data_IF_428744457295
#
_entry.id   IF_428744457295
#
_cell.length_a   1.000
_cell.length_b   1.000
_cell.length_c   1.000
_cell.angle_alpha   90.00
_cell.angle_beta   90.00
_cell.angle_gamma   90.00
#
_symmetry.space_group_name_H-M   'P 1'
#
loop_
_entity.id
_entity.type
_entity.pdbx_description
1 polymer ?
#
# COMPACT_ATOMS: atom_id res chain seq x y z
N UNK A 1 -31.32 -15.43 -36.26
CA UNK A 1 -32.50 -15.58 -36.12
C UNK A 1 -32.82 -15.53 -34.61
N UNK A 2 -33.30 -14.31 -33.59
CA UNK A 2 -34.57 -14.18 -33.14
C UNK A 2 -34.58 -14.79 -31.56
N UNK A 3 -34.56 -14.15 -30.55
CA UNK A 3 -35.74 -12.93 -29.95
C UNK A 3 -34.84 -12.05 -28.86
N UNK A 4 -35.06 -10.86 -28.49
CA UNK A 4 -35.69 -9.96 -27.58
C UNK A 4 -36.62 -10.13 -26.95
N UNK A 5 -37.04 -9.14 -25.80
CA UNK A 5 -38.00 -8.90 -24.92
C UNK A 5 -37.43 -9.32 -23.53
N UNK A 6 -38.17 -8.44 -22.42
CA UNK A 6 -38.47 -6.93 -22.62
C UNK A 6 -39.33 -6.81 -21.07
N UNK A 7 -39.07 -5.31 -21.37
CA UNK A 7 -39.17 -4.83 -19.99
C UNK A 7 -40.79 -4.41 -19.06
N UNK A 8 -40.23 -4.33 -17.74
CA UNK A 8 -41.40 -4.18 -16.99
C UNK A 8 -41.20 -2.71 -16.47
N UNK A 9 -42.39 -1.76 -16.76
CA UNK A 9 -42.40 -0.42 -16.20
C UNK A 9 -43.25 -0.30 -14.92
N UNK A 10 -42.95 0.22 -13.90
CA UNK A 10 -44.26 0.31 -13.20
C UNK A 10 -44.26 1.86 -12.63
N UNK A 11 -44.90 2.75 -12.97
CA UNK A 11 -45.65 4.18 -12.47
C UNK A 11 -46.14 3.58 -10.97
N UNK A 12 -45.74 4.75 -10.36
CA UNK A 12 -47.11 5.39 -9.32
C UNK A 12 -46.93 6.99 -9.09
N UNK A 13 -47.91 7.39 -9.58
CA UNK A 13 -47.58 8.90 -9.06
C UNK A 13 -48.67 9.39 -8.06
N UNK A 14 -48.05 9.87 -6.62
CA UNK A 14 -48.66 10.85 -5.85
C UNK A 14 -48.50 12.49 -6.11
N UNK A 15 -49.16 13.33 -6.14
CA UNK A 15 -49.06 14.13 -6.28
C UNK A 15 -49.90 15.15 -4.84
N UNK A 16 -49.32 15.45 -3.90
CA UNK A 16 -50.07 17.24 -3.14
C UNK A 16 -48.96 18.07 -2.51
N UNK A 17 -48.74 19.34 -2.88
CA UNK A 17 -49.08 20.35 -2.56
C UNK A 17 -48.71 21.35 -1.72
N UNK A 18 -47.39 21.86 -2.01
CA UNK A 18 -47.59 23.34 -1.56
C UNK A 18 -47.39 23.72 -0.08
N UNK A 19 -46.13 24.58 0.20
CA UNK A 19 -46.16 25.44 1.20
C UNK A 19 -44.92 26.27 0.34
N UNK A 20 -44.53 28.00 1.01
CA UNK A 20 -43.77 28.83 0.21
C UNK A 20 -42.17 28.81 0.79
N UNK A 21 -41.47 29.49 0.35
CA UNK A 21 -40.26 30.62 0.88
C UNK A 21 -39.67 30.96 -0.46
N UNK A 22 -39.36 32.41 -0.54
CA UNK A 22 -38.84 32.90 -2.16
C UNK A 22 -37.25 32.95 -1.65
N UNK A 23 -36.15 31.77 -1.42
CA UNK A 23 -34.97 31.83 -2.02
C UNK A 23 -34.26 32.64 -3.48
N UNK A 24 -34.12 33.99 -3.57
CA UNK A 24 -33.17 34.72 -4.53
C UNK A 24 -31.76 33.50 -4.88
N UNK A 25 -32.14 32.74 -5.46
CA UNK A 25 -30.42 32.32 -5.32
C UNK A 25 -30.52 32.06 -6.82
N UNK A 26 -29.42 32.94 -7.97
CA UNK A 26 -29.11 33.16 -9.19
C UNK A 26 -27.98 31.57 -9.03
N UNK A 27 -28.48 30.67 -9.85
CA UNK A 27 -27.18 29.62 -9.89
C UNK A 27 -26.62 29.97 -11.30
N UNK A 28 -25.74 30.31 -11.25
CA UNK A 28 -24.62 30.55 -12.24
C UNK A 28 -23.95 29.37 -12.65
N UNK A 29 -24.38 28.20 -13.23
CA UNK A 29 -23.59 26.73 -13.38
C UNK A 29 -22.53 27.56 -14.46
N UNK A 30 -21.59 27.75 -14.04
CA UNK A 30 -20.01 27.87 -14.36
C UNK A 30 -19.67 26.38 -14.47
N UNK A 31 -19.25 25.21 -15.25
CA UNK A 31 -18.96 24.39 -14.97
C UNK A 31 -17.23 24.70 -14.24
N UNK A 32 -16.49 24.06 -13.15
CA UNK A 32 -15.36 24.32 -12.91
C UNK A 32 -14.05 24.17 -13.78
N UNK A 33 -13.81 25.20 -13.89
CA UNK A 33 -12.74 25.21 -14.63
C UNK A 33 -11.66 24.73 -13.56
N UNK A 34 -10.55 23.80 -14.45
CA UNK A 34 -9.81 22.76 -13.14
C UNK A 34 -8.46 23.51 -12.82
N UNK A 35 -8.69 24.78 -11.88
CA UNK A 35 -7.78 25.27 -11.44
C UNK A 35 -7.69 25.07 -9.87
N UNK A 36 -8.62 24.53 -9.23
CA UNK A 36 -8.45 24.33 -7.72
C UNK A 36 -7.87 23.16 -7.36
N UNK A 37 -7.65 21.79 -8.17
CA UNK A 37 -7.03 20.86 -7.96
C UNK A 37 -4.93 20.54 -7.92
N UNK A 38 -4.29 21.34 -8.00
CA UNK A 38 -3.04 21.84 -8.61
C UNK A 38 -2.51 21.71 -6.54
N UNK A 39 -3.19 22.73 -5.87
CA UNK A 39 -2.66 22.82 -4.68
C UNK A 39 -2.70 21.84 -3.30
N UNK A 40 -3.19 20.71 -4.20
CA UNK A 40 -3.61 19.54 -2.72
C UNK A 40 -2.38 18.39 -2.69
N UNK A 41 -1.78 18.53 -3.46
CA UNK A 41 -0.93 17.28 -3.09
C UNK A 41 0.14 18.38 -2.14
N UNK A 42 -0.09 17.68 -1.24
CA UNK A 42 0.73 18.03 0.00
C UNK A 42 2.05 17.21 -0.57
N UNK A 43 3.21 17.40 -0.15
CA UNK A 43 4.77 17.19 -0.76
C UNK A 43 4.96 16.07 -0.47
N UNK A 44 4.44 14.75 -0.42
CA UNK A 44 5.06 13.49 0.14
C UNK A 44 6.33 13.78 0.53
N UNK A 45 6.76 14.15 1.25
CA UNK A 45 8.34 14.59 1.69
C UNK A 45 8.68 13.10 2.49
N UNK A 46 9.17 12.66 0.69
CA UNK A 46 10.17 11.72 1.26
C UNK A 46 11.15 11.57 1.81
N UNK A 47 11.98 10.59 2.34
CA UNK A 47 13.64 11.21 3.15
C UNK A 47 13.28 11.73 4.58
N UNK A 48 12.02 11.70 5.54
CA UNK A 48 11.65 12.36 7.02
C UNK A 48 12.24 10.77 7.46
N UNK A 49 12.57 9.89 7.70
CA UNK A 49 13.29 8.36 8.05
C UNK A 49 14.68 8.67 8.42
N UNK A 50 14.99 8.46 9.55
CA UNK A 50 16.66 8.63 10.08
C UNK A 50 16.66 7.24 9.74
N UNK A 51 18.51 7.00 8.45
CA UNK A 51 19.09 5.94 9.00
C UNK A 51 18.95 4.87 10.32
N UNK A 52 19.03 5.82 11.76
CA UNK A 52 18.97 4.60 13.00
C UNK A 52 18.10 4.43 13.03
N UNK A 53 16.95 5.28 12.63
CA UNK A 53 15.09 4.43 12.89
C UNK A 53 15.07 3.37 11.90
N UNK A 54 15.23 3.18 10.75
CA UNK A 54 15.17 2.45 10.05
C UNK A 54 15.89 1.19 10.05
N UNK A 55 17.52 1.46 10.16
CA UNK A 55 18.10 0.03 10.91
C UNK A 55 17.96 -0.82 12.31
N UNK A 56 17.09 0.29 13.09
CA UNK A 56 16.62 -0.13 14.31
C UNK A 56 15.81 -0.80 14.41
N UNK A 57 14.51 -0.67 13.54
CA UNK A 57 13.31 -1.21 12.90
C UNK A 57 13.85 -2.69 12.47
N UNK A 58 14.75 -2.53 11.18
CA UNK A 58 15.13 -3.90 10.65
C UNK A 58 15.86 -5.06 11.71
N UNK A 59 16.69 -4.53 12.73
CA UNK A 59 17.07 -5.59 13.31
C UNK A 59 15.96 -5.59 14.49
N UNK A 60 14.84 -4.96 14.72
CA UNK A 60 13.30 -5.51 15.96
C UNK A 60 13.16 -6.26 15.11
N UNK A 61 12.78 -6.50 13.86
CA UNK A 61 11.81 -6.69 12.55
C UNK A 61 11.79 -8.25 13.09
N UNK A 62 11.00 -9.12 13.32
CA UNK A 62 10.29 -10.48 13.17
C UNK A 62 10.97 -11.28 12.21
N UNK A 63 11.45 -12.64 12.36
CA UNK A 63 11.68 -13.36 11.07
C UNK A 63 10.85 -13.40 9.68
N UNK A 64 9.22 -13.30 10.29
CA UNK A 64 7.95 -13.43 9.58
C UNK A 64 7.51 -12.14 9.00
N UNK A 65 8.11 -11.28 9.37
CA UNK A 65 8.23 -9.86 8.65
C UNK A 65 9.26 -9.63 7.47
N UNK A 66 10.58 -10.31 7.35
CA UNK A 66 11.59 -10.28 6.87
C UNK A 66 11.33 -10.77 5.43
N UNK A 67 10.22 -12.05 5.36
CA UNK A 67 10.17 -12.23 4.12
C UNK A 67 9.21 -11.04 2.77
N UNK A 68 8.49 -10.62 3.67
CA UNK A 68 7.70 -9.83 2.63
C UNK A 68 9.09 -8.13 2.46
N UNK A 69 9.84 -7.87 2.94
CA UNK A 69 10.75 -6.93 3.25
C UNK A 69 11.56 -7.50 2.18
N UNK A 70 11.95 -8.34 2.31
CA UNK A 70 13.14 -9.10 1.07
C UNK A 70 12.12 -9.09 -0.51
N UNK A 71 10.80 -9.19 -0.81
CA UNK A 71 10.48 -9.02 -1.51
C UNK A 71 10.42 -7.88 -2.30
N UNK A 72 9.83 -6.93 -1.29
CA UNK A 72 9.64 -5.61 -1.53
C UNK A 72 11.49 -5.32 -2.25
N UNK A 73 12.63 -5.24 -1.29
CA UNK A 73 13.65 -5.13 -2.12
C UNK A 73 14.46 -5.82 -3.38
N UNK A 74 13.63 -6.74 -3.66
CA UNK A 74 13.88 -7.67 -4.85
C UNK A 74 13.11 -6.75 -5.69
N UNK A 75 12.04 -6.11 -5.61
CA UNK A 75 11.12 -5.93 -6.60
C UNK A 75 11.25 -4.44 -6.70
N UNK A 76 11.83 -3.78 -6.31
CA UNK A 76 12.61 -2.55 -5.75
C UNK A 76 13.56 -2.25 -6.82
N UNK A 77 14.45 -3.42 -7.35
CA UNK A 77 16.00 -3.50 -7.80
C UNK A 77 16.68 -2.74 -6.33
N UNK A 78 16.38 -2.66 -5.35
CA UNK A 78 17.50 -2.26 -4.20
C UNK A 78 18.48 -3.61 -4.14
N UNK A 79 18.22 -5.38 -4.29
CA UNK A 79 19.05 -6.36 -4.85
C UNK A 79 19.19 -7.05 -5.93
N UNK A 80 20.24 -7.62 -5.75
CA UNK A 80 19.86 -7.94 -7.00
C UNK A 80 19.06 -9.55 -7.21
N UNK A 81 18.26 -9.43 -8.08
CA UNK A 81 17.41 -10.75 -8.10
C UNK A 81 18.03 -11.78 -8.27
N UNK A 82 18.71 -12.46 -8.67
CA UNK A 82 19.43 -13.57 -8.92
C UNK A 82 19.95 -14.23 -7.62
N UNK A 83 20.35 -13.48 -7.05
CA UNK A 83 21.06 -13.34 -5.17
C UNK A 83 20.15 -13.32 -4.17
N UNK A 84 18.95 -12.56 -4.42
CA UNK A 84 18.23 -12.45 -3.45
C UNK A 84 16.98 -13.29 -3.45
N UNK A 85 16.83 -13.84 -4.73
CA UNK A 85 15.53 -14.45 -4.58
C UNK A 85 15.71 -16.13 -4.10
N UNK A 86 16.57 -16.17 -4.06
CA UNK A 86 16.91 -18.09 -3.55
C UNK A 86 17.24 -17.87 -1.94
N UNK A 87 17.55 -16.68 -1.20
CA UNK A 87 17.28 -16.47 -0.35
C UNK A 87 15.89 -16.08 0.30
N UNK A 88 15.15 -15.51 -0.56
CA UNK A 88 14.05 -15.41 -0.09
C UNK A 88 12.89 -16.63 -0.33
N UNK A 89 13.27 -17.24 -1.43
CA UNK A 89 12.55 -18.76 -0.85
C UNK A 89 12.78 -19.73 -0.08
N UNK A 90 13.96 -19.45 0.65
CA UNK A 90 14.40 -20.12 1.60
C UNK A 90 14.25 -19.73 2.83
N UNK A 91 13.96 -18.54 3.16
CA UNK A 91 13.47 -17.94 4.12
C UNK A 91 11.88 -18.41 4.57
N UNK A 92 11.29 -18.01 3.10
CA UNK A 92 9.70 -18.01 3.14
C UNK A 92 9.22 -19.80 3.42
N UNK A 93 9.90 -20.41 3.54
CA UNK A 93 10.01 -21.94 3.09
C UNK A 93 10.62 -22.20 4.74
N UNK A 94 11.36 -21.54 5.35
CA UNK A 94 11.42 -21.48 7.05
C UNK A 94 10.71 -20.70 7.81
N UNK A 95 9.65 -19.79 7.49
CA UNK A 95 9.31 -19.01 7.74
C UNK A 95 7.31 -19.01 7.65
N UNK A 96 6.94 -20.39 6.87
CA UNK A 96 6.09 -20.60 5.90
C UNK A 96 5.15 -19.08 5.71
N UNK A 97 5.83 -18.26 5.25
CA UNK A 97 5.52 -17.15 4.94
C UNK A 97 4.26 -16.52 4.04
N UNK A 98 4.53 -17.71 3.20
CA UNK A 98 3.96 -17.87 1.81
C UNK A 98 3.02 -19.46 1.72
N UNK A 99 2.44 -19.74 2.27
CA UNK A 99 1.73 -21.41 2.74
C UNK A 99 1.00 -21.90 1.62
N UNK A 100 0.78 -22.59 1.64
CA UNK A 100 0.13 -23.22 0.36
C UNK A 100 -1.39 -23.27 0.19
N UNK A 101 -1.75 -23.12 1.77
CA UNK A 101 -3.39 -23.18 2.11
C UNK A 101 -4.38 -22.13 1.61
N UNK A 102 -3.79 -21.25 0.69
CA UNK A 102 -4.59 -20.18 -0.27
C UNK A 102 -5.17 -19.36 1.11
N UNK A 103 -4.64 -19.48 2.16
CA UNK A 103 -4.73 -18.37 3.45
C UNK A 103 -2.91 -17.35 3.09
N UNK A 104 -3.16 -16.30 2.72
CA UNK A 104 -2.22 -15.27 2.72
C UNK A 104 -1.42 -14.95 4.27
N UNK A 105 -0.55 -14.61 4.30
CA UNK A 105 0.16 -14.05 5.15
C UNK A 105 0.30 -12.76 5.16
N UNK A 106 -0.47 -12.42 6.02
CA UNK A 106 -0.62 -10.51 6.50
C UNK A 106 0.78 -10.08 6.41
N UNK A 107 1.93 -10.12 7.30
CA UNK A 107 2.93 -9.51 7.49
C UNK A 107 3.65 -9.61 6.14
N UNK A 108 3.67 -11.00 5.39
CA UNK A 108 4.05 -11.19 3.92
C UNK A 108 3.62 -9.71 3.33
N UNK A 109 2.52 -9.70 3.34
CA UNK A 109 1.82 -8.51 2.39
C UNK A 109 2.15 -7.67 2.62
N UNK A 110 2.30 -6.69 3.85
CA UNK A 110 3.05 -5.53 4.81
C UNK A 110 3.78 -5.53 4.28
N UNK A 111 4.68 -6.31 4.09
CA UNK A 111 6.45 -6.26 3.93
C UNK A 111 6.59 -6.22 2.86
N UNK A 112 5.52 -7.13 1.60
CA UNK A 112 5.78 -6.94 -0.09
C UNK A 112 5.63 -5.55 -0.19
N UNK A 113 4.66 -4.38 0.92
CA UNK A 113 5.16 -3.36 0.39
C UNK A 113 5.85 -2.03 0.79
N UNK A 114 7.05 -2.54 1.42
CA UNK A 114 8.04 -1.94 2.02
C UNK A 114 7.29 -1.46 3.60
N UNK A 115 6.49 -2.09 4.52
CA UNK A 115 6.12 -1.39 5.53
C UNK A 115 6.25 -2.50 6.28
N UNK A 116 7.59 -1.94 7.36
CA UNK A 116 8.38 -1.96 8.22
C UNK A 116 7.76 -2.47 9.46
N UNK A 117 7.52 -3.83 9.91
CA UNK A 117 6.87 -3.66 11.84
C UNK A 117 8.01 -3.58 12.68
N UNK A 118 7.80 -2.46 14.07
CA UNK A 118 8.74 -1.77 14.64
C UNK A 118 8.24 -2.66 16.04
N UNK A 119 8.82 -3.71 16.56
CA UNK A 119 8.46 -4.21 17.81
C UNK A 119 7.24 -3.57 18.38
N UNK A 120 6.30 -3.39 18.89
CA UNK A 120 5.17 -2.89 19.65
C UNK A 120 5.02 -1.50 19.57
N UNK A 121 5.45 -0.58 18.22
CA UNK A 121 5.36 0.47 18.11
C UNK A 121 4.33 0.52 16.16
N UNK A 122 4.40 2.13 16.52
CA UNK A 122 3.55 2.15 14.61
C UNK A 122 4.59 1.40 13.70
N UNK A 123 4.37 1.03 12.57
CA UNK A 123 4.87 0.48 11.38
C UNK A 123 5.39 2.01 11.21
N UNK A 124 6.40 1.33 10.14
CA UNK A 124 7.49 2.91 9.04
C UNK A 124 7.02 2.15 8.04
N UNK A 125 6.96 3.36 7.29
CA UNK A 125 6.92 2.55 5.33
C UNK A 125 8.82 3.18 5.10
N UNK A 126 8.81 2.22 4.45
CA UNK A 126 10.39 2.17 3.88
C UNK A 126 10.44 3.46 2.46
N UNK A 127 9.04 3.91 2.30
CA UNK A 127 9.22 4.78 0.94
C UNK A 127 9.30 6.30 1.66
N UNK A 128 9.21 6.19 3.23
CA UNK A 128 9.18 7.58 3.63
C UNK A 128 10.52 7.59 4.04
N UNK A 129 11.80 6.95 3.63
CA UNK A 129 12.94 6.81 3.47
C UNK A 129 13.41 7.68 2.18
N UNK A 130 15.20 8.00 2.24
CA UNK A 130 15.51 8.20 0.82
C UNK A 130 15.99 7.15 0.45
N UNK A 131 16.32 6.89 -0.77
CA UNK A 131 17.22 6.15 -1.42
C UNK A 131 17.87 5.61 -1.10
N UNK A 132 19.19 6.30 -0.66
CA UNK A 132 20.31 5.30 -0.06
C UNK A 132 20.10 4.90 1.61
N UNK A 133 18.98 5.16 1.65
CA UNK A 133 18.68 4.47 3.54
C UNK A 133 17.73 3.10 2.94
N UNK A 134 16.64 3.42 1.98
CA UNK A 134 16.27 2.58 1.39
C UNK A 134 17.31 0.73 1.08
N UNK A 135 18.21 1.33 0.36
CA UNK A 135 19.23 0.29 -0.39
C UNK A 135 20.17 0.02 0.94
N UNK A 136 20.45 0.47 1.79
CA UNK A 136 21.71 0.10 2.95
C UNK A 136 20.17 -0.67 4.38
N UNK A 137 18.93 -0.66 4.35
CA UNK A 137 17.99 -1.38 4.64
C UNK A 137 17.84 -2.38 3.97
N UNK A 138 17.72 -2.50 2.75
CA UNK A 138 16.81 -3.70 1.99
C UNK A 138 18.92 -4.70 2.17
N UNK A 139 20.07 -4.05 1.82
CA UNK A 139 21.51 -5.08 2.44
C UNK A 139 21.24 -5.35 3.70
N UNK A 140 21.09 -4.78 4.58
CA UNK A 140 20.89 -5.41 5.99
C UNK A 140 19.56 -6.56 6.37
N UNK A 141 18.51 -6.16 5.48
CA UNK A 141 17.14 -7.01 5.35
C UNK A 141 17.88 -8.41 5.08
N UNK A 142 18.64 -8.62 3.69
CA UNK A 142 19.34 -9.56 2.69
C UNK A 142 20.18 -10.47 3.92
N UNK A 143 20.97 -9.75 4.74
CA UNK A 143 21.90 -9.77 5.90
C UNK A 143 21.48 -10.96 6.44
N UNK A 144 20.49 -10.14 7.22
CA UNK A 144 19.67 -11.09 8.72
C UNK A 144 19.25 -12.24 7.91
N UNK A 145 18.07 -11.96 6.65
CA UNK A 145 17.65 -13.58 6.13
C UNK A 145 18.51 -14.39 5.99
N UNK A 146 19.48 -14.35 5.61
CA UNK A 146 20.91 -14.78 5.11
C UNK A 146 21.33 -16.14 6.45
N UNK A 147 21.10 -14.76 7.73
CA UNK A 147 21.81 -15.09 8.96
C UNK A 147 20.80 -16.44 9.94
N UNK A 148 19.59 -16.27 9.21
CA UNK A 148 18.49 -17.15 9.76
C UNK A 148 18.42 -18.14 8.81
N UNK A 149 19.37 -18.77 7.86
CA UNK A 149 19.07 -20.12 6.99
C UNK A 149 19.84 -20.67 7.76
#
# INVERSE_FOLDING_TARGET
MISCLGRVLSAGAVVTLLSAAPVLAHAEINPPTGAGVANQVEQIKMGSLSEKTVMSAVSSAKPADLGGILNYCIQSNYLTASEAWPVLAALNKKTNDVPSNSKGNMSYADGSTGLLKVGGKAPISLEDASTDIRRAACAKVEARAKSML
#
